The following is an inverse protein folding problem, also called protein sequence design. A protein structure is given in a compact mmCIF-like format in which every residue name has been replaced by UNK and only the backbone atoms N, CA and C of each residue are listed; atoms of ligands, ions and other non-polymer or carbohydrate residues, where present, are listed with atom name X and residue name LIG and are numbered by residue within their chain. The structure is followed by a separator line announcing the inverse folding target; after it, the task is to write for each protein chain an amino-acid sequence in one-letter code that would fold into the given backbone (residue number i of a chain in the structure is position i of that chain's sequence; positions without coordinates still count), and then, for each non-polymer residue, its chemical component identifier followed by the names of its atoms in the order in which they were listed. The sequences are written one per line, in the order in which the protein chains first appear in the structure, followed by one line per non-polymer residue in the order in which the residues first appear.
data_IF_873803564625
#
_entry.id   IF_873803564625
#
_cell.length_a   1.000
_cell.length_b   1.000
_cell.length_c   1.000
_cell.angle_alpha   90.00
_cell.angle_beta   90.00
_cell.angle_gamma   90.00
#
_symmetry.space_group_name_H-M   'P 1'
#
loop_
_entity.id
_entity.type
_entity.pdbx_description
1 polymer ?
2 non-polymer ?
3 non-polymer ?
4 non-polymer ?
5 non-polymer ?
6 non-polymer ?
7 water ?
#
# COMPACT_ATOMS: atom_id res chain seq x y z
N UNK A 1 15.45 -0.14 10.34
CA UNK A 1 14.94 0.96 11.17
C UNK A 1 13.49 1.23 10.82
N UNK A 2 13.06 2.43 11.20
CA UNK A 2 11.71 2.94 10.94
C UNK A 2 11.38 2.91 9.44
N UNK A 3 12.26 3.42 8.59
CA UNK A 3 11.95 3.47 7.14
C UNK A 3 11.83 2.09 6.54
N UNK A 4 12.69 1.16 6.93
CA UNK A 4 12.56 -0.24 6.47
C UNK A 4 11.22 -0.81 6.95
N UNK A 5 10.79 -0.51 8.15
CA UNK A 5 9.49 -1.04 8.69
C UNK A 5 8.34 -0.58 7.79
N UNK A 6 8.39 0.65 7.35
CA UNK A 6 7.28 1.13 6.47
C UNK A 6 7.26 0.18 5.26
N UNK A 7 8.43 -0.06 4.66
CA UNK A 7 8.54 -0.99 3.50
C UNK A 7 7.98 -2.38 3.90
N UNK A 8 8.40 -2.93 5.03
CA UNK A 8 7.92 -4.26 5.48
C UNK A 8 6.38 -4.25 5.51
N UNK A 9 5.82 -3.26 6.17
CA UNK A 9 4.35 -3.22 6.42
C UNK A 9 3.64 -3.06 5.07
N UNK A 10 4.17 -2.24 4.20
CA UNK A 10 3.57 -2.02 2.86
C UNK A 10 3.55 -3.29 2.02
N UNK A 11 4.51 -4.17 2.17
CA UNK A 11 4.58 -5.35 1.28
C UNK A 11 3.55 -6.42 1.68
N UNK A 12 2.88 -6.24 2.81
CA UNK A 12 1.78 -7.15 3.24
C UNK A 12 0.70 -6.35 3.97
N UNK A 13 0.27 -5.22 3.40
CA UNK A 13 -0.36 -4.15 4.22
C UNK A 13 -1.75 -4.59 4.69
N UNK A 14 -2.46 -5.40 3.86
CA UNK A 14 -3.80 -5.98 4.17
C UNK A 14 -3.69 -6.91 5.38
N UNK A 15 -2.70 -7.79 5.45
CA UNK A 15 -2.63 -8.75 6.59
C UNK A 15 -2.06 -8.03 7.82
N UNK A 16 -1.12 -7.07 7.66
CA UNK A 16 -0.61 -6.32 8.84
C UNK A 16 -1.67 -5.34 9.35
N UNK A 17 -2.40 -4.60 8.48
CA UNK A 17 -3.41 -3.62 8.95
C UNK A 17 -4.49 -4.35 9.76
N UNK A 18 -4.98 -5.44 9.23
CA UNK A 18 -6.04 -6.25 9.93
C UNK A 18 -5.49 -6.83 11.23
N UNK A 19 -4.30 -7.46 11.17
CA UNK A 19 -3.78 -8.12 12.40
C UNK A 19 -3.43 -7.10 13.49
N UNK A 20 -2.90 -5.94 13.11
CA UNK A 20 -2.64 -4.92 14.14
C UNK A 20 -3.94 -4.32 14.69
N UNK A 21 -4.88 -3.99 13.80
CA UNK A 21 -6.12 -3.39 14.28
C UNK A 21 -6.84 -4.40 15.19
N UNK A 22 -6.80 -5.70 14.84
CA UNK A 22 -7.41 -6.76 15.69
C UNK A 22 -6.70 -6.81 17.05
N UNK A 23 -5.35 -6.66 17.05
CA UNK A 23 -4.63 -6.65 18.35
C UNK A 23 -5.13 -5.47 19.19
N UNK A 24 -5.33 -4.32 18.56
CA UNK A 24 -5.88 -3.09 19.22
C UNK A 24 -7.28 -3.39 19.80
N UNK A 25 -8.17 -3.95 18.99
CA UNK A 25 -9.56 -4.16 19.49
C UNK A 25 -9.59 -5.22 20.60
N UNK A 26 -8.69 -6.19 20.55
CA UNK A 26 -8.67 -7.30 21.54
C UNK A 26 -8.05 -6.77 22.84
N UNK A 27 -6.97 -5.96 22.73
CA UNK A 27 -6.36 -5.35 23.92
C UNK A 27 -7.29 -4.37 24.62
N UNK A 28 -8.12 -3.66 23.86
CA UNK A 28 -8.95 -2.54 24.37
C UNK A 28 -10.37 -2.73 23.89
N UNK A 29 -11.05 -3.78 24.41
CA UNK A 29 -12.35 -4.11 23.83
C UNK A 29 -13.37 -2.96 23.94
N UNK A 30 -13.22 -2.05 24.90
CA UNK A 30 -14.13 -0.88 25.01
C UNK A 30 -14.01 0.00 23.79
N UNK A 31 -12.91 -0.04 23.06
CA UNK A 31 -12.73 0.78 21.83
C UNK A 31 -13.79 0.40 20.78
N UNK A 32 -14.44 -0.76 20.89
CA UNK A 32 -15.51 -1.11 19.90
C UNK A 32 -16.69 -0.11 20.01
N UNK A 33 -16.73 0.71 21.06
CA UNK A 33 -17.71 1.83 21.20
C UNK A 33 -17.60 2.70 19.94
N UNK A 34 -16.43 2.79 19.28
CA UNK A 34 -16.26 3.64 18.09
C UNK A 34 -16.51 2.84 16.80
N UNK A 35 -16.73 1.53 16.93
CA UNK A 35 -16.80 0.55 15.81
C UNK A 35 -17.93 -0.46 16.11
N UNK A 36 -19.14 0.04 16.31
CA UNK A 36 -20.31 -0.76 16.76
C UNK A 36 -20.59 -1.95 15.81
N UNK A 37 -20.40 -1.82 14.51
CA UNK A 37 -20.60 -2.91 13.54
C UNK A 37 -19.69 -4.13 13.74
N UNK A 38 -18.65 -4.01 14.57
CA UNK A 38 -17.64 -5.09 14.82
C UNK A 38 -17.91 -5.87 16.12
N UNK A 39 -18.90 -5.46 16.89
CA UNK A 39 -19.33 -6.13 18.15
C UNK A 39 -19.86 -7.53 17.81
N UNK A 40 -19.53 -8.49 18.66
CA UNK A 40 -20.06 -9.86 18.53
C UNK A 40 -19.41 -10.64 17.40
N UNK A 41 -18.18 -10.29 16.96
CA UNK A 41 -17.52 -10.98 15.82
C UNK A 41 -16.07 -11.34 16.14
N UNK A 42 -15.72 -12.60 15.91
CA UNK A 42 -14.38 -13.17 16.05
C UNK A 42 -13.45 -12.46 15.05
N UNK A 43 -12.15 -12.68 15.21
CA UNK A 43 -11.15 -12.20 14.23
C UNK A 43 -11.49 -12.68 12.81
N UNK A 44 -11.77 -13.98 12.64
CA UNK A 44 -12.04 -14.57 11.31
C UNK A 44 -13.29 -13.95 10.70
N UNK A 45 -14.31 -13.68 11.51
CA UNK A 45 -15.55 -13.05 11.00
C UNK A 45 -15.26 -11.61 10.58
N UNK A 46 -14.49 -10.83 11.37
CA UNK A 46 -14.17 -9.46 10.93
C UNK A 46 -13.40 -9.45 9.58
N UNK A 47 -12.54 -10.44 9.36
CA UNK A 47 -11.68 -10.54 8.17
C UNK A 47 -12.50 -10.91 6.93
N UNK A 48 -13.80 -11.17 7.14
CA UNK A 48 -14.83 -11.46 6.12
C UNK A 48 -15.68 -10.21 5.77
N UNK A 49 -15.68 -9.17 6.62
CA UNK A 49 -16.57 -7.99 6.51
C UNK A 49 -15.88 -6.98 5.60
N UNK A 50 -16.50 -6.73 4.46
CA UNK A 50 -15.92 -5.85 3.42
C UNK A 50 -15.28 -4.60 4.01
N UNK A 51 -15.99 -3.88 4.87
CA UNK A 51 -15.56 -2.54 5.33
C UNK A 51 -14.49 -2.72 6.40
N UNK A 52 -14.41 -3.90 7.02
CA UNK A 52 -13.25 -4.18 7.92
C UNK A 52 -11.93 -4.17 7.13
N UNK A 53 -11.81 -4.98 6.12
CA UNK A 53 -10.55 -5.04 5.34
C UNK A 53 -10.28 -3.73 4.61
N UNK A 54 -11.30 -3.13 3.99
CA UNK A 54 -11.13 -1.89 3.20
C UNK A 54 -10.65 -0.78 4.14
N UNK A 55 -11.37 -0.58 5.23
CA UNK A 55 -11.16 0.52 6.18
C UNK A 55 -9.78 0.33 6.80
N UNK A 56 -9.48 -0.82 7.36
CA UNK A 56 -8.21 -1.01 8.07
C UNK A 56 -7.08 -0.80 7.08
N UNK A 57 -7.18 -1.29 5.86
CA UNK A 57 -6.10 -1.02 4.90
C UNK A 57 -5.95 0.49 4.64
N UNK A 58 -7.04 1.22 4.43
CA UNK A 58 -6.98 2.67 4.13
C UNK A 58 -6.40 3.43 5.32
N UNK A 59 -6.76 3.07 6.53
CA UNK A 59 -6.19 3.65 7.78
C UNK A 59 -4.67 3.45 7.73
N UNK A 60 -4.25 2.24 7.45
CA UNK A 60 -2.80 1.88 7.52
C UNK A 60 -2.06 2.51 6.35
N UNK A 61 -2.67 2.60 5.20
CA UNK A 61 -2.00 3.31 4.10
C UNK A 61 -1.73 4.76 4.53
N UNK A 62 -2.74 5.44 5.04
CA UNK A 62 -2.49 6.85 5.46
C UNK A 62 -1.45 6.89 6.59
N UNK A 63 -1.49 5.94 7.52
CA UNK A 63 -0.47 5.87 8.60
C UNK A 63 0.91 5.77 7.95
N UNK A 64 1.06 4.96 6.91
CA UNK A 64 2.35 4.74 6.24
C UNK A 64 2.76 6.00 5.47
N UNK A 65 1.83 6.76 4.89
CA UNK A 65 2.16 8.03 4.19
C UNK A 65 2.70 9.01 5.23
N UNK A 66 2.06 9.11 6.39
CA UNK A 66 2.42 10.07 7.48
C UNK A 66 3.79 9.64 8.02
N UNK A 67 3.99 8.34 8.26
CA UNK A 67 5.30 7.83 8.73
C UNK A 67 6.37 8.15 7.68
N UNK A 68 6.12 7.93 6.39
CA UNK A 68 7.10 8.11 5.29
C UNK A 68 7.48 9.59 5.16
N UNK A 69 6.54 10.51 5.42
CA UNK A 69 6.80 11.98 5.35
C UNK A 69 7.46 12.48 6.66
N UNK A 70 7.53 11.62 7.69
CA UNK A 70 8.07 12.03 9.01
C UNK A 70 9.61 12.20 8.89
N UNK A 71 10.16 13.03 9.77
CA UNK A 71 11.63 13.10 10.01
C UNK A 71 11.91 12.63 11.44
N UNK A 72 12.82 11.66 11.59
CA UNK A 72 13.18 11.19 12.96
C UNK A 72 11.91 10.89 13.75
N UNK A 73 10.91 10.27 13.11
CA UNK A 73 9.64 9.81 13.73
C UNK A 73 8.81 11.00 14.24
N UNK A 74 9.01 12.18 13.66
CA UNK A 74 8.17 13.37 13.96
C UNK A 74 7.34 13.67 12.71
N UNK A 75 6.00 13.56 12.80
CA UNK A 75 5.14 13.74 11.64
C UNK A 75 5.04 15.20 11.21
N UNK A 76 4.80 15.46 9.94
CA UNK A 76 4.51 16.85 9.49
C UNK A 76 3.31 17.39 10.31
N UNK A 77 3.43 18.58 10.93
CA UNK A 77 2.35 19.27 11.70
C UNK A 77 1.04 19.25 10.89
N UNK A 78 1.14 19.46 9.57
CA UNK A 78 -0.02 19.43 8.63
C UNK A 78 -0.71 18.07 8.73
N UNK A 79 0.12 17.01 8.70
CA UNK A 79 -0.46 15.67 8.75
C UNK A 79 -1.27 15.53 10.06
N UNK A 80 -0.77 16.02 11.20
CA UNK A 80 -1.50 15.97 12.50
C UNK A 80 -2.84 16.70 12.35
N UNK A 81 -2.80 17.88 11.65
CA UNK A 81 -3.97 18.75 11.44
C UNK A 81 -5.08 17.95 10.73
N UNK A 82 -4.73 17.23 9.68
CA UNK A 82 -5.62 16.33 8.88
C UNK A 82 -6.28 15.25 9.75
N UNK A 83 -5.50 14.55 10.58
CA UNK A 83 -6.07 13.50 11.47
C UNK A 83 -7.03 14.13 12.49
N UNK A 84 -6.78 15.37 12.91
CA UNK A 84 -7.68 16.04 13.89
C UNK A 84 -8.95 16.48 13.16
N UNK A 85 -8.82 16.97 11.92
CA UNK A 85 -9.96 17.63 11.21
C UNK A 85 -10.88 16.61 10.55
N UNK A 86 -10.43 15.36 10.42
CA UNK A 86 -11.21 14.28 9.75
C UNK A 86 -12.59 14.14 10.40
N UNK A 87 -13.67 14.20 9.59
CA UNK A 87 -15.05 14.02 10.10
C UNK A 87 -15.07 12.74 10.96
N UNK A 88 -14.38 11.67 10.53
CA UNK A 88 -14.50 10.31 11.12
C UNK A 88 -13.78 10.25 12.47
N UNK A 89 -12.97 11.27 12.78
CA UNK A 89 -12.23 11.39 14.07
C UNK A 89 -12.94 12.36 15.02
N UNK A 90 -14.15 12.82 14.68
CA UNK A 90 -14.90 13.71 15.59
C UNK A 90 -15.22 12.89 16.85
N UNK A 91 -14.88 13.42 18.02
CA UNK A 91 -15.16 12.76 19.31
C UNK A 91 -13.97 12.05 19.91
N UNK A 92 -12.86 11.83 19.18
CA UNK A 92 -11.73 10.99 19.66
C UNK A 92 -10.81 11.84 20.51
N UNK A 93 -10.20 11.20 21.49
CA UNK A 93 -9.18 11.90 22.30
C UNK A 93 -7.83 11.25 21.94
N UNK A 94 -6.76 11.91 22.31
CA UNK A 94 -5.41 11.41 21.97
C UNK A 94 -5.27 9.98 22.48
N UNK A 95 -5.96 9.61 23.57
CA UNK A 95 -5.74 8.33 24.25
C UNK A 95 -6.13 7.17 23.34
N UNK A 96 -7.07 7.41 22.41
CA UNK A 96 -7.49 6.41 21.41
C UNK A 96 -6.30 6.05 20.51
N UNK A 97 -5.53 7.03 20.08
CA UNK A 97 -4.32 6.86 19.23
C UNK A 97 -3.19 6.27 20.04
N UNK A 98 -2.98 6.75 21.26
CA UNK A 98 -2.02 6.15 22.19
C UNK A 98 -2.27 4.64 22.26
N UNK A 99 -3.54 4.24 22.34
CA UNK A 99 -3.96 2.82 22.51
C UNK A 99 -3.61 2.03 21.24
N UNK A 100 -3.92 2.59 20.07
CA UNK A 100 -3.64 1.94 18.78
C UNK A 100 -2.12 1.72 18.69
N UNK A 101 -1.33 2.73 19.09
CA UNK A 101 0.16 2.64 18.96
C UNK A 101 0.74 1.74 20.06
N UNK A 102 0.06 1.57 21.19
CA UNK A 102 0.52 0.62 22.24
C UNK A 102 0.40 -0.76 21.63
N UNK A 103 -0.77 -1.05 21.03
CA UNK A 103 -1.05 -2.36 20.42
C UNK A 103 -0.08 -2.59 19.27
N UNK A 104 0.16 -1.57 18.44
CA UNK A 104 1.11 -1.71 17.30
C UNK A 104 2.53 -2.07 17.81
N UNK A 105 3.01 -1.40 18.83
CA UNK A 105 4.37 -1.61 19.39
C UNK A 105 4.44 -3.03 19.99
N UNK A 106 3.38 -3.43 20.72
CA UNK A 106 3.25 -4.76 21.35
C UNK A 106 3.31 -5.86 20.27
N UNK A 107 2.70 -5.61 19.11
CA UNK A 107 2.62 -6.57 17.98
C UNK A 107 4.02 -6.72 17.40
N UNK A 108 4.70 -5.60 17.20
CA UNK A 108 6.07 -5.58 16.63
C UNK A 108 7.03 -6.32 17.56
N UNK A 109 6.95 -6.03 18.86
CA UNK A 109 7.77 -6.70 19.90
C UNK A 109 7.53 -8.21 19.78
N UNK A 110 6.27 -8.65 19.74
CA UNK A 110 5.92 -10.08 19.73
C UNK A 110 6.33 -10.76 18.42
N UNK A 111 6.62 -9.99 17.37
CA UNK A 111 7.04 -10.51 16.05
C UNK A 111 8.43 -11.12 16.20
N UNK A 112 8.78 -12.07 15.34
CA UNK A 112 10.18 -12.53 15.26
C UNK A 112 10.98 -11.58 14.39
N UNK A 113 10.35 -10.51 13.87
CA UNK A 113 11.01 -9.64 12.88
C UNK A 113 11.69 -8.46 13.57
N UNK A 114 12.78 -7.98 12.95
CA UNK A 114 13.61 -6.86 13.43
C UNK A 114 12.92 -5.51 13.21
N UNK A 115 11.66 -5.37 13.64
CA UNK A 115 10.93 -4.09 13.62
C UNK A 115 11.65 -3.17 14.63
N UNK A 116 11.76 -1.90 14.30
CA UNK A 116 12.30 -0.85 15.18
C UNK A 116 11.19 -0.40 16.13
N UNK A 117 10.83 -1.23 17.07
CA UNK A 117 9.70 -0.95 17.98
C UNK A 117 9.86 0.39 18.70
N UNK A 118 11.07 0.76 19.11
CA UNK A 118 11.34 2.02 19.84
C UNK A 118 10.91 3.21 18.97
N UNK A 119 11.21 3.17 17.67
CA UNK A 119 10.85 4.26 16.71
C UNK A 119 9.33 4.36 16.57
N UNK A 120 8.65 3.24 16.52
CA UNK A 120 7.17 3.21 16.42
C UNK A 120 6.57 3.81 17.71
N UNK A 121 7.16 3.49 18.87
CA UNK A 121 6.74 4.06 20.17
C UNK A 121 6.90 5.59 20.04
N UNK A 122 8.11 6.05 19.70
CA UNK A 122 8.35 7.51 19.55
C UNK A 122 7.31 8.11 18.61
N UNK A 123 7.13 7.49 17.44
CA UNK A 123 6.25 7.99 16.36
C UNK A 123 4.79 8.13 16.87
N UNK A 124 4.29 7.13 17.56
CA UNK A 124 3.00 7.19 18.26
C UNK A 124 2.96 8.34 19.23
N UNK A 125 3.97 8.43 20.15
CA UNK A 125 4.04 9.48 21.21
C UNK A 125 4.00 10.85 20.52
N UNK A 126 4.78 11.00 19.46
CA UNK A 126 5.00 12.30 18.74
C UNK A 126 3.75 12.63 17.93
N UNK A 127 3.06 11.62 17.41
CA UNK A 127 1.80 11.86 16.65
C UNK A 127 0.72 12.34 17.62
N UNK A 128 0.71 11.81 18.81
CA UNK A 128 -0.25 12.19 19.87
C UNK A 128 0.03 13.59 20.41
N UNK A 129 1.32 13.88 20.65
CA UNK A 129 1.78 15.25 21.00
C UNK A 129 1.21 16.21 19.94
N UNK A 130 1.38 15.84 18.66
CA UNK A 130 1.09 16.67 17.47
C UNK A 130 -0.42 16.82 17.27
N UNK A 131 -1.14 15.74 17.46
CA UNK A 131 -2.62 15.86 17.40
C UNK A 131 -3.07 16.85 18.48
N UNK A 132 -2.54 16.70 19.69
CA UNK A 132 -2.83 17.58 20.86
C UNK A 132 -2.49 19.03 20.51
N UNK A 133 -1.31 19.28 19.93
CA UNK A 133 -0.92 20.63 19.40
C UNK A 133 -1.90 21.10 18.33
N UNK A 134 -2.44 20.19 17.51
CA UNK A 134 -3.37 20.60 16.43
C UNK A 134 -4.82 20.58 16.94
N UNK A 135 -5.06 20.38 18.25
CA UNK A 135 -6.40 20.67 18.85
C UNK A 135 -7.10 19.46 19.45
N UNK A 136 -6.63 18.25 19.22
CA UNK A 136 -7.34 17.08 19.82
C UNK A 136 -7.25 17.10 21.35
N UNK A 137 -8.38 16.80 22.02
CA UNK A 137 -8.52 16.74 23.50
C UNK A 137 -8.01 15.39 24.02
N UNK B 1 1.31 16.04 -9.85
CA UNK B 1 2.47 15.44 -10.53
C UNK B 1 2.58 13.95 -10.22
N UNK B 2 3.71 13.38 -10.63
CA UNK B 2 4.10 11.98 -10.41
C UNK B 2 4.06 11.65 -8.90
N UNK B 3 4.60 12.48 -8.01
CA UNK B 3 4.66 12.14 -6.57
C UNK B 3 3.24 12.10 -6.00
N UNK B 4 2.41 13.07 -6.38
CA UNK B 4 1.00 13.06 -5.93
C UNK B 4 0.31 11.79 -6.42
N UNK B 5 0.56 11.39 -7.65
CA UNK B 5 -0.08 10.21 -8.25
C UNK B 5 0.18 8.97 -7.39
N UNK B 6 1.43 8.79 -6.92
CA UNK B 6 1.80 7.67 -6.04
C UNK B 6 0.91 7.73 -4.81
N UNK B 7 0.74 8.91 -4.20
CA UNK B 7 -0.14 9.06 -3.03
C UNK B 7 -1.60 8.72 -3.41
N UNK B 8 -2.12 9.21 -4.54
CA UNK B 8 -3.49 8.84 -5.00
C UNK B 8 -3.63 7.31 -5.08
N UNK B 9 -2.69 6.68 -5.78
CA UNK B 9 -2.77 5.23 -6.07
C UNK B 9 -2.69 4.50 -4.72
N UNK B 10 -1.79 4.93 -3.85
CA UNK B 10 -1.57 4.26 -2.54
C UNK B 10 -2.85 4.34 -1.69
N UNK B 11 -3.61 5.43 -1.80
CA UNK B 11 -4.80 5.66 -0.96
C UNK B 11 -5.92 4.66 -1.24
N UNK B 12 -5.91 4.03 -2.40
CA UNK B 12 -6.92 3.00 -2.75
C UNK B 12 -6.24 1.89 -3.56
N UNK B 13 -5.13 1.36 -3.03
CA UNK B 13 -4.13 0.61 -3.83
C UNK B 13 -4.75 -0.67 -4.41
N UNK B 14 -5.56 -1.37 -3.59
CA UNK B 14 -6.25 -2.64 -3.95
C UNK B 14 -7.10 -2.41 -5.20
N UNK B 15 -7.99 -1.41 -5.19
CA UNK B 15 -8.94 -1.13 -6.29
C UNK B 15 -8.13 -0.73 -7.52
N UNK B 16 -7.22 0.22 -7.40
CA UNK B 16 -6.42 0.65 -8.57
C UNK B 16 -5.63 -0.55 -9.12
N UNK B 17 -4.89 -1.23 -8.26
CA UNK B 17 -4.10 -2.38 -8.73
C UNK B 17 -4.99 -3.34 -9.53
N UNK B 18 -6.12 -3.80 -8.98
CA UNK B 18 -7.02 -4.73 -9.72
C UNK B 18 -7.55 -4.10 -11.01
N UNK B 19 -7.96 -2.83 -10.98
CA UNK B 19 -8.59 -2.20 -12.16
C UNK B 19 -7.59 -1.97 -13.28
N UNK B 20 -6.34 -1.61 -12.90
CA UNK B 20 -5.28 -1.37 -13.92
C UNK B 20 -4.76 -2.72 -14.49
N UNK B 21 -4.55 -3.71 -13.63
CA UNK B 21 -4.16 -5.07 -14.10
C UNK B 21 -5.23 -5.65 -15.04
N UNK B 22 -6.51 -5.47 -14.69
CA UNK B 22 -7.62 -5.97 -15.56
C UNK B 22 -7.57 -5.21 -16.87
N UNK B 23 -7.31 -3.89 -16.85
CA UNK B 23 -7.25 -3.17 -18.15
C UNK B 23 -6.12 -3.80 -19.02
N UNK B 24 -4.98 -4.08 -18.38
CA UNK B 24 -3.87 -4.73 -19.09
C UNK B 24 -4.24 -6.07 -19.69
N UNK B 25 -4.85 -6.95 -18.90
CA UNK B 25 -5.19 -8.30 -19.39
C UNK B 25 -6.28 -8.22 -20.44
N UNK B 26 -7.14 -7.21 -20.34
CA UNK B 26 -8.23 -7.09 -21.35
C UNK B 26 -7.68 -6.48 -22.65
N UNK B 27 -6.72 -5.52 -22.57
CA UNK B 27 -6.12 -4.89 -23.77
C UNK B 27 -5.20 -5.87 -24.50
N UNK B 28 -4.59 -6.74 -23.75
CA UNK B 28 -3.55 -7.71 -24.25
C UNK B 28 -3.87 -9.11 -23.76
N UNK B 29 -4.97 -9.72 -24.26
CA UNK B 29 -5.41 -11.00 -23.74
C UNK B 29 -4.34 -12.10 -23.82
N UNK B 30 -3.40 -12.08 -24.78
CA UNK B 30 -2.37 -13.16 -24.87
C UNK B 30 -1.41 -13.10 -23.67
N UNK B 31 -1.43 -12.02 -22.92
CA UNK B 31 -0.60 -11.91 -21.68
C UNK B 31 -1.07 -12.90 -20.61
N UNK B 32 -2.28 -13.48 -20.73
CA UNK B 32 -2.76 -14.56 -19.81
C UNK B 32 -1.85 -15.81 -19.94
N UNK B 33 -0.97 -15.88 -20.95
CA UNK B 33 0.05 -16.95 -21.11
C UNK B 33 0.85 -17.01 -19.80
N UNK B 34 1.12 -15.82 -19.26
CA UNK B 34 1.89 -15.63 -18.01
C UNK B 34 1.01 -15.91 -16.80
N UNK B 35 -0.33 -15.86 -16.94
CA UNK B 35 -1.27 -15.95 -15.79
C UNK B 35 -2.35 -17.00 -16.05
N UNK B 36 -1.93 -18.27 -16.09
CA UNK B 36 -2.80 -19.37 -16.62
C UNK B 36 -4.08 -19.56 -15.79
N UNK B 37 -4.04 -19.23 -14.51
CA UNK B 37 -5.14 -19.50 -13.55
C UNK B 37 -6.23 -18.42 -13.67
N UNK B 38 -6.06 -17.41 -14.54
CA UNK B 38 -7.03 -16.29 -14.71
C UNK B 38 -7.79 -16.51 -16.02
N UNK B 39 -7.42 -17.52 -16.79
CA UNK B 39 -8.14 -17.91 -18.05
C UNK B 39 -9.61 -18.25 -17.73
N UNK B 40 -10.53 -17.76 -18.57
CA UNK B 40 -11.94 -18.19 -18.47
C UNK B 40 -12.74 -17.49 -17.39
N UNK B 41 -12.26 -16.33 -16.93
CA UNK B 41 -12.81 -15.59 -15.77
C UNK B 41 -13.00 -14.12 -16.16
N UNK B 42 -14.17 -13.58 -15.84
CA UNK B 42 -14.52 -12.19 -16.05
C UNK B 42 -13.83 -11.33 -15.01
N UNK B 43 -13.91 -10.01 -15.17
CA UNK B 43 -13.35 -9.05 -14.19
C UNK B 43 -13.90 -9.35 -12.78
N UNK B 44 -15.23 -9.53 -12.67
CA UNK B 44 -15.91 -9.72 -11.36
C UNK B 44 -15.43 -11.00 -10.68
N UNK B 45 -15.26 -12.07 -11.46
CA UNK B 45 -14.79 -13.38 -10.93
C UNK B 45 -13.36 -13.15 -10.43
N UNK B 46 -12.50 -12.44 -11.18
CA UNK B 46 -11.10 -12.36 -10.71
C UNK B 46 -11.09 -11.58 -9.39
N UNK B 47 -11.91 -10.52 -9.31
CA UNK B 47 -11.97 -9.66 -8.11
C UNK B 47 -12.57 -10.39 -6.91
N UNK B 48 -13.15 -11.57 -7.10
CA UNK B 48 -13.57 -12.47 -5.98
C UNK B 48 -12.51 -13.55 -5.67
N UNK B 49 -11.39 -13.68 -6.39
CA UNK B 49 -10.31 -14.67 -6.04
C UNK B 49 -9.23 -14.01 -5.18
N UNK B 50 -8.93 -14.56 -4.00
CA UNK B 50 -8.04 -13.91 -2.99
C UNK B 50 -6.66 -13.67 -3.58
N UNK B 51 -6.16 -14.65 -4.32
CA UNK B 51 -4.85 -14.57 -5.01
C UNK B 51 -4.79 -13.27 -5.81
N UNK B 52 -5.86 -12.98 -6.55
CA UNK B 52 -5.88 -11.93 -7.57
C UNK B 52 -5.68 -10.60 -6.83
N UNK B 53 -6.49 -10.31 -5.84
CA UNK B 53 -6.37 -9.02 -5.13
C UNK B 53 -5.06 -8.95 -4.39
N UNK B 54 -4.65 -10.05 -3.75
CA UNK B 54 -3.35 -10.06 -3.00
C UNK B 54 -2.20 -9.86 -3.98
N UNK B 55 -2.13 -10.64 -5.05
CA UNK B 55 -0.97 -10.52 -5.98
C UNK B 55 -0.95 -9.13 -6.64
N UNK B 56 -2.07 -8.61 -7.15
CA UNK B 56 -2.06 -7.34 -7.87
C UNK B 56 -1.66 -6.25 -6.90
N UNK B 57 -2.10 -6.33 -5.65
CA UNK B 57 -1.76 -5.26 -4.68
C UNK B 57 -0.26 -5.31 -4.37
N UNK B 58 0.33 -6.51 -4.25
CA UNK B 58 1.81 -6.64 -3.98
C UNK B 58 2.60 -6.14 -5.18
N UNK B 59 2.15 -6.42 -6.39
CA UNK B 59 2.78 -5.92 -7.64
C UNK B 59 2.75 -4.41 -7.55
N UNK B 60 1.58 -3.81 -7.34
CA UNK B 60 1.52 -2.34 -7.37
C UNK B 60 2.23 -1.70 -6.17
N UNK B 61 2.31 -2.37 -5.05
CA UNK B 61 3.14 -1.85 -3.93
C UNK B 61 4.61 -1.72 -4.35
N UNK B 62 5.17 -2.76 -4.96
CA UNK B 62 6.57 -2.72 -5.41
C UNK B 62 6.68 -1.64 -6.50
N UNK B 63 5.68 -1.54 -7.40
CA UNK B 63 5.76 -0.51 -8.44
C UNK B 63 5.81 0.87 -7.76
N UNK B 64 4.98 1.10 -6.76
CA UNK B 64 4.93 2.40 -6.02
C UNK B 64 6.29 2.65 -5.29
N UNK B 65 6.89 1.59 -4.77
CA UNK B 65 8.24 1.81 -4.15
C UNK B 65 9.24 2.24 -5.22
N UNK B 66 9.26 1.56 -6.36
CA UNK B 66 10.20 1.89 -7.44
C UNK B 66 9.95 3.32 -7.88
N UNK B 67 8.69 3.65 -8.11
CA UNK B 67 8.32 4.99 -8.54
C UNK B 67 8.75 6.04 -7.55
N UNK B 68 8.62 5.78 -6.24
CA UNK B 68 8.95 6.81 -5.24
C UNK B 68 10.47 6.93 -5.13
N UNK B 69 11.20 5.86 -5.38
CA UNK B 69 12.69 5.97 -5.26
C UNK B 69 13.27 6.64 -6.52
N UNK B 70 12.49 6.71 -7.57
CA UNK B 70 12.94 7.22 -8.86
C UNK B 70 13.30 8.70 -8.72
N UNK B 71 14.11 9.21 -9.64
CA UNK B 71 14.35 10.66 -9.77
C UNK B 71 13.98 11.08 -11.19
N UNK B 72 13.17 12.13 -11.34
CA UNK B 72 12.73 12.62 -12.67
C UNK B 72 12.16 11.45 -13.48
N UNK B 73 11.44 10.53 -12.82
CA UNK B 73 10.80 9.33 -13.44
C UNK B 73 11.87 8.42 -14.07
N UNK B 74 13.07 8.42 -13.49
CA UNK B 74 14.09 7.43 -13.86
C UNK B 74 14.28 6.54 -12.65
N UNK B 75 13.98 5.24 -12.77
CA UNK B 75 14.11 4.32 -11.65
C UNK B 75 15.60 4.04 -11.41
N UNK B 76 15.87 3.67 -10.18
CA UNK B 76 17.22 3.15 -9.82
C UNK B 76 17.55 1.88 -10.61
N UNK B 77 18.84 1.75 -11.00
CA UNK B 77 19.38 0.54 -11.66
C UNK B 77 19.23 -0.65 -10.71
N UNK B 78 19.34 -0.44 -9.41
CA UNK B 78 19.19 -1.55 -8.44
C UNK B 78 17.76 -2.11 -8.47
N UNK B 79 16.81 -1.21 -8.58
CA UNK B 79 15.39 -1.64 -8.69
C UNK B 79 15.19 -2.42 -10.00
N UNK B 80 15.72 -1.96 -11.13
CA UNK B 80 15.51 -2.66 -12.42
C UNK B 80 16.07 -4.06 -12.27
N UNK B 81 17.24 -4.18 -11.64
CA UNK B 81 17.93 -5.47 -11.50
C UNK B 81 17.09 -6.40 -10.62
N UNK B 82 16.51 -5.91 -9.52
CA UNK B 82 15.58 -6.75 -8.70
C UNK B 82 14.45 -7.30 -9.59
N UNK B 83 13.87 -6.45 -10.42
CA UNK B 83 12.73 -6.90 -11.26
C UNK B 83 13.21 -7.91 -12.31
N UNK B 84 14.44 -7.76 -12.81
CA UNK B 84 15.04 -8.73 -13.76
C UNK B 84 15.27 -10.10 -13.09
N UNK B 85 15.70 -10.07 -11.83
CA UNK B 85 16.24 -11.26 -11.16
C UNK B 85 15.10 -12.06 -10.51
N UNK B 86 14.00 -11.40 -10.18
CA UNK B 86 12.90 -12.11 -9.50
C UNK B 86 12.57 -13.41 -10.24
N UNK B 87 12.46 -14.52 -9.49
CA UNK B 87 12.18 -15.84 -10.13
C UNK B 87 10.84 -15.79 -10.86
N UNK B 88 9.88 -15.05 -10.33
CA UNK B 88 8.54 -15.02 -10.97
C UNK B 88 8.65 -14.26 -12.31
N UNK B 89 9.77 -13.61 -12.59
CA UNK B 89 9.98 -12.86 -13.86
C UNK B 89 10.87 -13.60 -14.85
N UNK B 90 11.21 -14.87 -14.58
CA UNK B 90 12.21 -15.64 -15.34
C UNK B 90 11.87 -15.68 -16.85
N UNK B 91 10.61 -15.77 -17.27
CA UNK B 91 10.31 -15.92 -18.72
C UNK B 91 10.29 -14.59 -19.50
N UNK B 92 10.26 -13.45 -18.81
CA UNK B 92 9.69 -12.20 -19.39
C UNK B 92 10.71 -11.42 -20.21
N UNK B 93 10.16 -10.60 -21.12
CA UNK B 93 10.89 -9.60 -21.92
C UNK B 93 10.34 -8.20 -21.62
N UNK B 94 11.02 -7.20 -22.12
CA UNK B 94 10.68 -5.81 -21.77
C UNK B 94 9.32 -5.46 -22.37
N UNK B 95 8.92 -6.09 -23.48
CA UNK B 95 7.59 -5.87 -24.11
C UNK B 95 6.45 -6.11 -23.11
N UNK B 96 6.61 -7.07 -22.20
CA UNK B 96 5.57 -7.38 -21.19
C UNK B 96 5.34 -6.13 -20.31
N UNK B 97 6.44 -5.54 -19.87
CA UNK B 97 6.41 -4.32 -19.04
C UNK B 97 5.89 -3.12 -19.83
N UNK B 98 6.33 -2.91 -21.08
CA UNK B 98 5.82 -1.80 -21.92
C UNK B 98 4.29 -1.91 -22.02
N UNK B 99 3.77 -3.10 -22.28
CA UNK B 99 2.29 -3.27 -22.44
C UNK B 99 1.56 -2.97 -21.12
N UNK B 100 2.11 -3.34 -19.97
CA UNK B 100 1.48 -2.99 -18.68
C UNK B 100 1.44 -1.48 -18.54
N UNK B 101 2.57 -0.79 -18.81
CA UNK B 101 2.60 0.68 -18.73
C UNK B 101 1.68 1.29 -19.82
N UNK B 102 1.55 0.72 -21.02
CA UNK B 102 0.56 1.32 -21.99
C UNK B 102 -0.82 1.30 -21.34
N UNK B 103 -1.18 0.19 -20.76
CA UNK B 103 -2.52 0.03 -20.17
C UNK B 103 -2.71 0.99 -19.01
N UNK B 104 -1.66 1.12 -18.17
CA UNK B 104 -1.70 2.03 -17.00
C UNK B 104 -1.87 3.51 -17.46
N UNK B 105 -1.14 3.93 -18.49
CA UNK B 105 -1.19 5.32 -19.02
C UNK B 105 -2.62 5.54 -19.63
N UNK B 106 -3.13 4.57 -20.37
CA UNK B 106 -4.49 4.73 -21.00
C UNK B 106 -5.57 4.82 -19.90
N UNK B 107 -5.40 4.08 -18.80
CA UNK B 107 -6.30 4.04 -17.64
C UNK B 107 -6.35 5.45 -17.03
N UNK B 108 -5.16 6.02 -16.86
CA UNK B 108 -5.02 7.36 -16.25
C UNK B 108 -5.63 8.43 -17.18
N UNK B 109 -5.40 8.33 -18.49
CA UNK B 109 -5.92 9.32 -19.45
C UNK B 109 -7.46 9.29 -19.40
N UNK B 110 -8.04 8.10 -19.25
CA UNK B 110 -9.51 7.89 -19.31
C UNK B 110 -10.18 8.23 -17.97
N UNK B 111 -9.42 8.35 -16.91
CA UNK B 111 -9.95 8.71 -15.58
C UNK B 111 -10.30 10.22 -15.55
N UNK B 112 -11.17 10.61 -14.65
CA UNK B 112 -11.51 12.04 -14.56
C UNK B 112 -10.44 12.79 -13.82
N UNK B 113 -9.47 12.04 -13.30
CA UNK B 113 -8.50 12.61 -12.34
C UNK B 113 -7.29 13.20 -13.07
N UNK B 114 -6.72 14.21 -12.44
CA UNK B 114 -5.53 14.95 -12.94
C UNK B 114 -4.27 14.13 -12.65
N UNK B 115 -4.22 12.89 -13.14
CA UNK B 115 -2.98 12.04 -13.12
C UNK B 115 -1.98 12.70 -14.06
N UNK B 116 -0.69 12.57 -13.74
CA UNK B 116 0.35 13.08 -14.65
C UNK B 116 0.66 11.94 -15.61
N UNK B 117 -0.22 11.70 -16.55
CA UNK B 117 -0.08 10.59 -17.52
C UNK B 117 1.27 10.61 -18.26
N UNK B 118 1.77 11.78 -18.66
CA UNK B 118 3.03 11.86 -19.43
C UNK B 118 4.16 11.32 -18.50
N UNK B 119 4.14 11.68 -17.21
CA UNK B 119 5.22 11.20 -16.28
C UNK B 119 5.17 9.66 -16.15
N UNK B 120 4.00 9.04 -16.10
CA UNK B 120 3.91 7.56 -16.04
C UNK B 120 4.36 6.94 -17.34
N UNK B 121 4.14 7.64 -18.47
CA UNK B 121 4.61 7.17 -19.79
C UNK B 121 6.15 7.17 -19.80
N UNK B 122 6.76 8.24 -19.30
CA UNK B 122 8.25 8.37 -19.24
C UNK B 122 8.79 7.31 -18.27
N UNK B 123 8.12 7.17 -17.13
CA UNK B 123 8.47 6.18 -16.09
C UNK B 123 8.48 4.76 -16.66
N UNK B 124 7.46 4.40 -17.42
CA UNK B 124 7.44 3.11 -18.07
C UNK B 124 8.59 2.96 -19.06
N UNK B 125 8.81 3.95 -19.93
CA UNK B 125 9.88 3.89 -20.98
C UNK B 125 11.25 3.81 -20.29
N UNK B 126 11.42 4.53 -19.18
CA UNK B 126 12.73 4.57 -18.42
C UNK B 126 12.83 3.25 -17.69
N UNK B 127 11.71 2.65 -17.28
CA UNK B 127 11.83 1.35 -16.59
C UNK B 127 12.16 0.24 -17.61
N UNK B 128 11.56 0.28 -18.78
CA UNK B 128 11.89 -0.65 -19.90
C UNK B 128 13.40 -0.56 -20.24
N UNK B 129 13.88 0.66 -20.47
CA UNK B 129 15.30 0.89 -20.79
C UNK B 129 16.18 0.30 -19.66
N UNK B 130 15.84 0.63 -18.43
CA UNK B 130 16.55 0.12 -17.22
C UNK B 130 16.55 -1.40 -17.15
N UNK B 131 15.44 -2.03 -17.45
CA UNK B 131 15.33 -3.50 -17.37
C UNK B 131 16.27 -4.09 -18.41
N UNK B 132 16.31 -3.48 -19.59
CA UNK B 132 17.23 -3.89 -20.67
C UNK B 132 18.68 -3.74 -20.19
N UNK B 133 19.00 -2.62 -19.56
CA UNK B 133 20.37 -2.36 -19.07
C UNK B 133 20.74 -3.37 -17.98
N UNK B 134 19.75 -3.84 -17.20
CA UNK B 134 20.03 -4.83 -16.13
C UNK B 134 19.88 -6.27 -16.64
N UNK B 135 19.73 -6.48 -17.97
CA UNK B 135 19.90 -7.80 -18.63
C UNK B 135 18.57 -8.52 -19.02
N UNK B 136 17.43 -7.84 -19.05
CA UNK B 136 16.21 -8.50 -19.55
C UNK B 136 16.23 -8.43 -21.08
N UNK B 137 15.90 -9.53 -21.75
CA UNK B 137 15.83 -9.55 -23.23
C UNK B 137 14.58 -8.77 -23.68
X LIG C 1 -11.91 -1.24 10.50
X LIG C 1 -11.89 0.44 10.84
X LIG C 1 -13.07 1.09 10.49
X LIG C 1 -13.09 2.46 10.71
X LIG C 1 -14.52 3.34 10.30
X LIG C 1 -14.04 0.42 9.87
X LIG C 1 -10.82 1.06 11.41
X LIG C 1 -10.91 2.41 11.65
X LIG C 1 -9.60 3.27 12.43
X LIG C 1 -12.03 3.11 11.30
X LIG D 1 11.54 -5.21 9.73
X LIG D 1 10.88 -4.17 8.95
X LIG D 1 12.86 -5.63 9.13
X LIG D 1 12.84 -6.00 7.77
X LIG E 1 -5.98 7.56 28.57
X LIG E 1 -5.02 7.77 29.61
X LIG E 1 -6.30 8.85 27.88
X LIG E 1 -7.70 8.97 27.63
X LIG E 1 -8.08 10.09 26.83
X LIG E 1 -6.90 11.03 26.57
X LIG E 1 -7.15 11.97 25.55
X LIG F 1 5.29 17.56 18.26
X LIG F 1 3.95 17.96 18.10
X LIG F 1 5.57 16.13 17.91
X LIG F 1 5.29 15.67 16.60
X LIG G 1 -11.61 6.21 9.63
X LIG G 1 -6.84 7.04 9.28
X LIG G 1 -6.47 6.11 14.14
X LIG G 1 -11.40 5.92 14.50
X LIG G 1 -10.31 6.39 9.10
X LIG G 1 -10.10 6.50 7.64
X LIG G 1 -8.67 6.72 7.57
X LIG G 1 -8.22 6.81 9.00
X LIG G 1 -7.93 6.87 6.31
X LIG G 1 -10.99 6.29 6.45
X LIG G 1 -11.34 4.79 6.28
X LIG G 1 -12.43 4.62 5.23
X LIG G 1 -13.45 5.33 5.29
X LIG G 1 -12.29 3.78 4.30
X LIG G 1 -6.29 6.83 10.60
X LIG G 1 -4.81 6.95 10.90
X LIG G 1 -4.75 6.66 12.36
X LIG G 1 -6.15 6.41 12.80
X LIG G 1 -3.72 7.27 9.91
X LIG G 1 -3.60 6.63 13.29
X LIG G 1 -2.45 7.16 12.87
X LIG G 1 -7.78 5.95 14.65
X LIG G 1 -8.01 5.60 16.09
X LIG G 1 -9.51 5.57 16.16
X LIG G 1 -9.97 5.85 14.79
X LIG G 1 -7.07 5.45 17.22
X LIG G 1 -10.36 5.21 17.27
X LIG G 1 -9.97 4.34 18.17
X LIG G 1 -11.89 6.00 13.17
X LIG G 1 -13.33 5.75 12.91
X LIG G 1 -13.38 5.84 11.43
X LIG G 1 -11.98 6.12 11.01
X LIG G 1 -14.46 5.51 13.91
X LIG G 1 -14.62 5.68 10.55
X LIG G 1 -15.26 4.32 10.75
X LIG G 1 -14.39 3.17 10.32
X LIG G 1 -14.73 2.03 10.76
X LIG G 1 -13.40 3.35 9.53
X LIG G 1 -9.14 6.59 11.92
X LIG G 1 -9.23 6.64 9.89
X LIG G 1 -7.09 6.52 11.75
X LIG G 1 -8.92 6.10 13.94
X LIG G 1 -11.15 6.18 12.05
X LIG H 1 -17.30 -9.20 21.43
X LIG H 1 -16.88 -9.07 22.82
X LIG H 1 -16.16 -8.99 20.53
X LIG H 1 -17.77 -10.53 21.23
X LIG H 1 -18.31 -8.20 21.06
X LIG I 1 -1.56 11.26 1.18
X LIG I 1 -1.67 11.42 2.65
X LIG I 1 -0.17 11.33 0.81
X LIG I 1 -2.13 9.98 0.81
X LIG I 1 -2.31 12.31 0.50
X LIG J 1 1.43 -14.16 -9.82
X LIG J 1 0.71 -12.64 -10.28
X LIG J 1 -0.68 -12.44 -10.10
X LIG J 1 -1.16 -11.19 -10.48
X LIG J 1 -2.84 -10.94 -10.20
X LIG J 1 -1.49 -13.30 -9.50
X LIG J 1 1.50 -11.68 -10.85
X LIG J 1 0.96 -10.47 -11.21
X LIG J 1 2.00 -9.31 -11.99
X LIG J 1 -0.39 -10.20 -11.04
X LIG K 1 -4.29 13.96 -8.61
X LIG K 1 -4.79 13.87 -7.29
X LIG K 1 -4.13 12.58 -9.15
X LIG K 1 -3.05 11.83 -8.52
X LIG L 1 10.60 -1.25 -0.41
X LIG L 1 11.72 -0.40 -0.14
X LIG L 1 10.92 -2.49 -1.08
X LIG L 1 11.17 -2.34 -2.49
X LIG M 1 4.73 -11.74 -9.44
X LIG M 1 6.17 -6.98 -9.07
X LIG M 1 5.36 -6.44 -13.93
X LIG M 1 4.54 -11.26 -14.34
X LIG M 1 5.11 -10.39 -8.93
X LIG M 1 5.15 -10.10 -7.51
X LIG M 1 5.60 -8.74 -7.41
X LIG M 1 5.72 -8.34 -8.79
X LIG M 1 5.81 -7.99 -6.15
X LIG M 1 4.88 -11.01 -6.38
X LIG M 1 3.38 -11.11 -6.21
X LIG M 1 3.01 -12.16 -5.22
X LIG M 1 3.68 -13.22 -5.21
X LIG M 1 2.01 -11.94 -4.47
X LIG M 1 6.05 -6.44 -10.41
X LIG M 1 6.25 -4.99 -10.68
X LIG M 1 6.00 -4.86 -12.08
X LIG M 1 5.70 -6.21 -12.57
X LIG M 1 6.59 -4.01 -9.68
X LIG M 1 6.13 -3.65 -12.95
X LIG M 1 6.87 -2.66 -12.58
X LIG M 1 5.02 -7.71 -14.46
X LIG M 1 4.68 -7.83 -15.91
X LIG M 1 4.49 -9.29 -15.98
X LIG M 1 4.71 -9.84 -14.62
X LIG M 1 4.60 -6.82 -16.97
X LIG M 1 3.97 -10.12 -17.11
X LIG M 1 3.29 -9.65 -18.15
X LIG M 1 4.49 -11.76 -13.02
X LIG M 1 4.13 -13.15 -12.79
X LIG M 1 4.20 -13.27 -11.35
X LIG M 1 4.64 -11.97 -10.87
X LIG M 1 3.76 -14.29 -13.77
X LIG M 1 3.90 -14.46 -10.46
X LIG M 1 2.47 -14.97 -10.67
X LIG M 1 1.42 -13.96 -10.26
X LIG M 1 1.69 -13.05 -9.41
X LIG M 1 0.28 -14.10 -10.83
X LIG M 1 5.52 -9.16 -11.73
X LIG M 1 5.52 -9.33 -9.70
X LIG M 1 5.67 -7.14 -11.57
X LIG M 1 5.01 -8.88 -13.74
X LIG M 1 4.80 -11.09 -11.90
X LIG N 1 -10.97 -15.45 -21.37
X LIG N 1 -10.05 -16.46 -20.94
X LIG N 1 -10.59 -14.27 -20.57
X LIG N 1 -12.30 -15.80 -21.15
X LIG N 1 -10.73 -15.15 -22.72
#
# INVERSE_FOLDING_TARGET
GFKQDIATLRGDLRTYAQDIFLAFLNKYPDEKRNFKNYVGKSDQELKSMAKFGDHTEKVFNLMMEVADRATDCVPLASDASTLVQMKQHSGLTTGNFEKLFVALVEYMRASGQSFDSQSWDRFGKNLVSALSSAGMK
GFKQDIATLRGDLRTYAQDIFLAFLNKYPDEKRNFKNYVGKSDQELKSMAKFGDHTEKVFNLMMEVADRATDCVPLASDASTLVQMKQHSGLTTGNFEKLFVALVEYMRASGQSFDSQSWDRFGKNLVSALSSAGMK
T6C CL2 C2 C1 C6 CL6 O1 C3 C4 CL4 C5
EDO C1 O1 C2 O2
PEG C1 O1 C2 O2 C3 C4 O4
EDO C1 O1 C2 O2
MNR CHA CHB CHC CHD C1A C2A C3A C4A CMA CAA CBA CGA O1A O2A C1B C2B C3B C4B CMB CAB CBB C1C C2C C3C C4C CMC CAC CBC C1D C2D C3D C4D CMD CAD CBD CGD O1D O2D MN NA NB NC ND
SO4 S O1 O2 O3 O4
SO4 S O1 O2 O3 O4
T6C CL2 C2 C1 C6 CL6 O1 C3 C4 CL4 C5
EDO C1 O1 C2 O2
EDO C1 O1 C2 O2
MNR CHA CHB CHC CHD C1A C2A C3A C4A CMA CAA CBA CGA O1A O2A C1B C2B C3B C4B CMB CAB CBB C1C C2C C3C C4C CMC CAC CBC C1D C2D C3D C4D CMD CAD CBD CGD O1D O2D MN NA NB NC ND
SO4 S O1 O2 O3 O4
#
